data_IF_046927397677
#
_entry.id   IF_046927397677
#
_cell.length_a   1.000
_cell.length_b   1.000
_cell.length_c   1.000
_cell.angle_alpha   90.00
_cell.angle_beta   90.00
_cell.angle_gamma   90.00
#
_symmetry.space_group_name_H-M   'P 1'
#
loop_
_entity.id
_entity.type
_entity.pdbx_description
1 polymer ?
#
# COMPACT_ATOMS: atom_id res chain seq x y z
N UNK A 1 7.28 59.39 -61.50
CA UNK A 1 6.01 60.48 -61.05
C UNK A 1 4.88 60.42 -61.43
N UNK A 2 3.84 61.21 -61.01
CA UNK A 2 2.80 60.26 -60.28
C UNK A 2 1.56 60.31 -61.46
N UNK A 3 0.64 59.41 -61.25
CA UNK A 3 -0.48 59.71 -60.20
C UNK A 3 -1.35 58.80 -60.14
N UNK A 4 -1.92 57.79 -59.41
CA UNK A 4 -2.81 57.42 -58.99
C UNK A 4 -4.64 57.73 -59.44
N UNK A 5 -5.15 56.95 -60.13
CA UNK A 5 -6.74 57.57 -59.96
C UNK A 5 -7.46 55.71 -59.90
N UNK A 6 -8.54 56.06 -58.71
CA UNK A 6 -9.46 55.20 -58.74
C UNK A 6 -10.95 55.02 -58.50
N UNK A 7 -11.43 53.82 -58.02
CA UNK A 7 -13.06 53.38 -58.55
C UNK A 7 -13.97 53.35 -59.46
N UNK A 8 -14.39 52.15 -59.28
CA UNK A 8 -15.87 51.54 -59.33
C UNK A 8 -16.72 51.13 -60.55
N UNK A 9 -17.07 49.72 -60.70
CA UNK A 9 -18.20 49.76 -61.13
C UNK A 9 -18.79 48.45 -60.31
N UNK A 10 -19.43 48.54 -59.65
CA UNK A 10 -20.43 48.20 -58.78
C UNK A 10 -21.19 46.44 -60.01
N UNK A 11 -21.54 45.72 -59.47
CA UNK A 11 -22.17 45.22 -59.93
C UNK A 11 -22.97 43.62 -58.95
N UNK A 12 -24.20 43.59 -58.24
CA UNK A 12 -24.32 42.63 -57.43
C UNK A 12 -25.48 41.63 -58.15
N UNK A 13 -25.40 40.73 -57.74
CA UNK A 13 -26.23 39.56 -58.20
C UNK A 13 -26.26 38.22 -58.61
N UNK A 14 -26.45 36.92 -57.65
CA UNK A 14 -26.58 35.63 -57.52
C UNK A 14 -25.43 34.66 -56.73
N UNK A 15 -26.64 34.98 -55.69
CA UNK A 15 -26.30 33.38 -54.87
C UNK A 15 -26.51 32.02 -55.62
N UNK A 16 -25.08 31.19 -55.30
CA UNK A 16 -25.53 29.63 -54.79
C UNK A 16 -23.83 29.32 -53.86
N UNK A 17 -24.29 29.70 -52.84
CA UNK A 17 -23.53 29.30 -51.45
C UNK A 17 -22.72 27.50 -51.96
N UNK A 18 -21.92 27.75 -52.28
CA UNK A 18 -21.33 26.23 -52.33
C UNK A 18 -19.96 25.94 -51.44
N UNK A 19 -20.56 25.92 -50.06
CA UNK A 19 -19.68 25.18 -49.03
C UNK A 19 -18.62 24.44 -49.00
N UNK A 20 -17.42 24.74 -49.33
CA UNK A 20 -16.16 23.71 -48.90
C UNK A 20 -15.88 22.76 -47.63
N UNK A 21 -16.22 21.96 -47.70
CA UNK A 21 -16.18 20.68 -46.49
C UNK A 21 -15.04 20.95 -46.51
N UNK A 22 -14.21 21.40 -45.57
CA UNK A 22 -13.11 20.94 -45.03
C UNK A 22 -13.60 20.22 -44.22
N UNK A 23 -13.22 18.86 -44.18
CA UNK A 23 -12.40 18.09 -43.40
C UNK A 23 -11.56 17.98 -42.31
N UNK A 24 -12.20 19.24 -41.33
CA UNK A 24 -11.86 19.06 -40.08
C UNK A 24 -11.73 17.94 -39.16
N UNK A 25 -11.12 16.69 -39.39
CA UNK A 25 -10.47 16.29 -38.26
C UNK A 25 -9.97 16.55 -36.85
N UNK A 26 -11.27 17.18 -36.16
CA UNK A 26 -11.61 17.07 -34.78
C UNK A 26 -10.14 16.36 -34.29
N UNK A 27 -9.00 16.29 -34.22
CA UNK A 27 -8.33 15.80 -33.14
C UNK A 27 -8.97 16.26 -31.63
N UNK A 28 -10.10 15.31 -30.97
CA UNK A 28 -10.27 15.03 -30.38
C UNK A 28 -8.67 14.71 -29.22
N UNK A 29 -8.49 16.10 -28.78
CA UNK A 29 -7.16 16.12 -27.27
C UNK A 29 -8.19 15.61 -26.68
N UNK A 30 -8.06 14.29 -26.03
CA UNK A 30 -8.30 13.50 -25.10
C UNK A 30 -7.09 13.77 -23.97
N UNK A 31 -8.18 14.44 -22.90
CA UNK A 31 -7.43 15.29 -21.80
C UNK A 31 -6.93 14.00 -20.82
N UNK A 32 -4.93 13.59 -21.17
CA UNK A 32 -4.56 12.63 -20.86
C UNK A 32 -4.39 12.13 -19.22
N UNK A 33 -5.63 12.62 -18.44
CA UNK A 33 -5.24 13.51 -17.06
C UNK A 33 -6.59 12.88 -16.16
N UNK A 34 -7.43 11.80 -16.68
CA UNK A 34 -8.70 11.55 -16.30
C UNK A 34 -8.44 11.26 -14.69
N UNK A 35 -8.31 12.10 -13.79
CA UNK A 35 -8.28 11.82 -12.29
C UNK A 35 -9.12 11.39 -11.67
N UNK A 36 -9.47 9.77 -11.38
CA UNK A 36 -10.53 9.07 -11.12
C UNK A 36 -10.66 9.87 -9.48
N UNK A 37 -12.15 9.99 -8.83
CA UNK A 37 -12.36 10.76 -7.19
C UNK A 37 -12.15 9.16 -6.42
N UNK A 38 -11.80 9.09 -5.20
CA UNK A 38 -11.38 8.39 -4.20
C UNK A 38 -13.41 7.69 -4.20
N UNK A 39 -13.26 6.68 -4.78
CA UNK A 39 -14.57 5.38 -4.29
C UNK A 39 -14.25 5.04 -2.76
N UNK A 40 -15.17 5.74 -1.81
CA UNK A 40 -15.36 5.49 -0.40
C UNK A 40 -16.47 4.24 0.11
N UNK A 41 -17.46 3.51 -1.42
CA UNK A 41 -17.77 3.04 -1.09
C UNK A 41 -16.68 1.41 -0.88
N UNK A 42 -15.83 1.62 -1.60
CA UNK A 42 -15.21 0.38 -1.74
C UNK A 42 -14.50 -0.10 0.00
N UNK A 43 -14.34 0.78 0.55
CA UNK A 43 -14.27 0.49 1.83
C UNK A 43 -15.25 -0.51 2.74
N UNK A 44 -15.16 -1.51 2.88
CA UNK A 44 -15.52 -2.11 4.45
C UNK A 44 -14.89 -2.01 5.49
N UNK A 45 -15.52 -0.55 6.35
CA UNK A 45 -14.93 -0.05 7.51
C UNK A 45 -16.04 -1.10 8.35
N UNK A 46 -15.39 -1.71 9.80
CA UNK A 46 -16.46 -1.92 10.80
C UNK A 46 -17.06 -0.51 11.01
N UNK A 47 -18.31 -1.32 12.20
CA UNK A 47 -19.28 0.32 12.94
C UNK A 47 -18.18 1.26 13.38
N UNK A 48 -17.16 1.38 13.70
CA UNK A 48 -16.24 2.49 14.51
C UNK A 48 -15.40 2.90 13.75
N UNK A 49 -15.90 2.28 12.33
CA UNK A 49 -14.74 3.35 11.47
C UNK A 49 -15.95 4.46 10.70
N UNK A 50 -15.48 5.24 10.16
CA UNK A 50 -15.99 6.29 10.03
C UNK A 50 -15.30 7.28 8.50
N UNK A 51 -15.93 8.02 7.69
CA UNK A 51 -16.11 8.37 6.78
C UNK A 51 -16.17 9.96 5.90
N UNK A 52 -15.28 11.11 6.49
CA UNK A 52 -15.92 12.31 6.48
C UNK A 52 -15.22 13.15 5.20
N UNK A 53 -15.87 14.24 5.05
CA UNK A 53 -15.43 14.71 4.22
C UNK A 53 -14.81 16.24 4.92
N UNK A 54 -13.26 16.63 4.62
CA UNK A 54 -13.49 17.87 5.50
C UNK A 54 -12.61 18.97 4.33
N UNK A 55 -12.16 20.29 4.44
CA UNK A 55 -11.46 20.90 4.15
C UNK A 55 -10.03 20.53 4.93
N UNK A 56 -8.72 20.53 3.63
CA UNK A 56 -7.47 19.90 4.04
C UNK A 56 -6.29 21.10 3.09
N UNK A 57 -5.33 21.01 3.24
CA UNK A 57 -4.14 21.55 2.35
C UNK A 57 -3.15 20.41 1.88
N UNK A 58 -3.33 20.49 0.58
CA UNK A 58 -2.35 19.51 -0.20
C UNK A 58 -1.08 20.05 -0.15
N UNK A 59 0.01 18.84 -0.39
CA UNK A 59 1.42 18.72 -0.22
C UNK A 59 1.79 20.12 -1.33
N UNK A 60 1.61 21.00 -2.10
CA UNK A 60 1.87 21.88 -2.84
C UNK A 60 1.42 23.61 -2.23
N UNK A 61 0.67 23.13 -0.72
CA UNK A 61 -0.46 24.39 -0.10
C UNK A 61 -1.54 24.67 -0.56
N UNK A 62 -1.96 24.24 -1.57
CA UNK A 62 -3.39 23.93 -2.44
C UNK A 62 -4.41 24.16 -1.52
N UNK A 63 -5.71 24.54 -1.03
CA UNK A 63 -7.13 24.01 -0.70
C UNK A 63 -7.31 23.31 -0.79
N UNK A 64 -8.13 22.23 -0.47
CA UNK A 64 -9.00 21.41 -1.71
C UNK A 64 -9.57 20.64 -0.51
N UNK A 65 -10.73 19.42 -0.79
CA UNK A 65 -11.34 18.57 0.06
C UNK A 65 -10.96 16.93 -0.22
N UNK A 66 -10.93 16.68 1.61
CA UNK A 66 -10.08 15.35 1.71
C UNK A 66 -11.58 14.39 2.32
N UNK A 67 -11.32 13.03 1.83
CA UNK A 67 -12.09 12.15 3.46
C UNK A 67 -11.13 11.97 4.53
N UNK A 68 -11.67 12.31 5.30
CA UNK A 68 -11.07 11.88 6.93
C UNK A 68 -11.40 10.65 7.29
N UNK A 69 -10.56 9.39 7.30
CA UNK A 69 -11.25 8.20 7.07
C UNK A 69 -10.60 7.52 7.92
N UNK A 70 -11.41 7.05 9.13
CA UNK A 70 -11.30 6.56 10.56
C UNK A 70 -11.43 5.19 10.19
N UNK A 71 -10.14 4.11 10.76
CA UNK A 71 -10.16 2.71 10.41
C UNK A 71 -9.83 2.55 12.08
N UNK A 72 -10.79 1.40 12.55
CA UNK A 72 -10.83 0.41 13.71
C UNK A 72 -9.57 -0.06 14.28
N UNK A 73 -8.41 -0.21 13.13
CA UNK A 73 -7.17 -0.77 13.78
C UNK A 73 -7.57 -2.80 13.78
N UNK A 74 -8.52 -2.90 13.03
CA UNK A 74 -8.48 -4.75 12.46
C UNK A 74 -9.07 -4.62 11.19
N UNK A 75 -8.20 -5.65 10.55
CA UNK A 75 -8.87 -5.82 9.72
C UNK A 75 -10.21 -6.96 9.23
N UNK A 76 -11.71 -6.06 8.33
CA UNK A 76 -12.77 -6.58 8.54
C UNK A 76 -13.47 -7.92 7.57
N UNK A 77 -11.85 -8.57 7.01
CA UNK A 77 -12.33 -9.70 6.31
C UNK A 77 -12.16 -11.14 7.26
N UNK A 78 -11.99 -10.78 8.50
CA UNK A 78 -11.30 -11.86 9.39
C UNK A 78 -11.70 -12.00 10.61
N UNK A 79 -11.36 -12.77 11.33
CA UNK A 79 -11.76 -12.52 12.71
C UNK A 79 -10.67 -12.85 13.47
N UNK A 80 -9.48 -13.36 13.32
CA UNK A 80 -8.26 -13.71 13.94
C UNK A 80 -7.07 -12.87 12.79
N UNK A 81 -5.75 -12.69 13.73
CA UNK A 81 -5.13 -12.44 13.35
C UNK A 81 -3.14 -13.84 13.72
N UNK A 82 -2.46 -13.31 12.96
CA UNK A 82 -1.57 -14.72 12.80
C UNK A 82 -2.05 -15.62 11.70
N UNK A 83 -1.04 -16.74 11.79
CA UNK A 83 -0.20 -16.91 12.80
C UNK A 83 0.85 -16.22 13.07
N UNK A 84 2.33 -15.81 13.95
CA UNK A 84 3.10 -14.99 13.64
C UNK A 84 4.55 -16.05 13.78
N UNK A 85 4.53 -15.91 15.55
CA UNK A 85 5.97 -16.43 15.61
C UNK A 85 5.59 -18.18 15.83
N UNK A 86 6.79 -19.23 15.03
CA UNK A 86 6.42 -20.40 14.97
C UNK A 86 6.95 -20.70 16.96
N UNK A 87 6.07 -21.50 17.44
CA UNK A 87 6.34 -22.42 18.57
C UNK A 87 7.30 -22.72 19.21
N UNK A 88 7.62 -23.61 17.92
CA UNK A 88 9.01 -24.40 18.32
C UNK A 88 9.75 -24.74 16.73
N UNK A 89 10.65 -25.51 16.99
CA UNK A 89 11.96 -25.75 15.65
C UNK A 89 11.55 -26.78 14.97
N UNK A 90 9.84 -27.27 14.89
CA UNK A 90 8.87 -28.41 14.42
C UNK A 90 7.72 -27.75 13.81
N UNK A 91 7.56 -26.36 13.56
CA UNK A 91 6.86 -25.63 13.58
C UNK A 91 6.79 -25.73 11.69
N UNK A 92 5.24 -26.58 11.22
CA UNK A 92 5.26 -25.95 9.71
C UNK A 92 4.55 -24.99 9.00
N UNK A 93 4.95 -24.46 8.17
CA UNK A 93 4.83 -23.45 7.52
C UNK A 93 2.60 -23.16 7.68
N UNK A 94 2.03 -23.73 7.79
CA UNK A 94 0.44 -23.64 7.88
C UNK A 94 0.36 -23.04 9.67
N UNK A 95 1.16 -22.92 10.55
CA UNK A 95 1.48 -22.71 11.79
C UNK A 95 2.51 -21.24 12.23
N UNK A 96 2.80 -20.97 11.07
CA UNK A 96 4.18 -20.25 11.11
C UNK A 96 3.66 -19.33 10.62
N UNK A 97 4.29 -17.43 10.78
CA UNK A 97 3.73 -16.75 9.90
C UNK A 97 5.40 -16.64 9.08
N UNK A 98 4.95 -15.25 8.71
CA UNK A 98 5.87 -15.23 7.26
C UNK A 98 7.11 -13.99 8.01
N UNK A 99 8.08 -14.28 7.20
CA UNK A 99 9.71 -13.01 7.49
C UNK A 99 9.83 -12.93 5.49
N UNK A 100 10.12 -11.04 5.42
CA UNK A 100 10.57 -11.38 4.26
C UNK A 100 12.20 -10.58 4.37
N UNK A 101 12.65 -11.19 3.39
CA UNK A 101 14.24 -10.67 2.98
C UNK A 101 14.58 -10.89 1.82
N UNK A 102 15.74 -9.75 1.49
CA UNK A 102 16.20 -9.79 -0.09
C UNK A 102 14.91 -10.03 -1.14
N UNK A 103 13.71 -9.63 -1.47
CA UNK A 103 12.61 -9.33 -2.11
C UNK A 103 12.25 -10.88 -1.94
N UNK A 104 12.20 -11.37 -0.76
CA UNK A 104 11.40 -13.01 -0.46
C UNK A 104 10.95 -12.67 0.31
N UNK A 105 9.55 -13.67 0.66
CA UNK A 105 8.69 -13.89 1.30
C UNK A 105 8.84 -15.32 1.82
N UNK A 106 9.43 -15.23 3.26
CA UNK A 106 9.48 -16.59 3.75
C UNK A 106 8.59 -17.11 4.47
N UNK A 107 8.03 -18.51 4.86
CA UNK A 107 7.46 -19.36 5.81
C UNK A 107 8.20 -19.39 6.73
N UNK A 108 8.74 -18.37 8.02
CA UNK A 108 8.88 -18.80 9.58
C UNK A 108 8.77 -20.02 10.08
N UNK A 109 8.71 -21.28 9.24
CA UNK A 109 8.90 -22.82 9.93
C UNK A 109 9.80 -22.91 11.17
N UNK A 110 10.20 -24.26 11.62
CA UNK A 110 10.79 -23.98 12.92
C UNK A 110 11.96 -24.50 12.11
N UNK A 111 12.05 -25.53 11.17
CA UNK A 111 13.31 -25.16 9.89
C UNK A 111 14.13 -24.46 9.87
N UNK A 112 13.29 -22.98 9.27
CA UNK A 112 14.04 -21.76 8.97
C UNK A 112 14.41 -21.18 10.10
N UNK A 113 13.67 -21.27 11.43
CA UNK A 113 14.13 -20.85 12.76
C UNK A 113 15.48 -21.61 12.86
N UNK A 114 15.70 -22.62 12.78
CA UNK A 114 17.02 -23.25 12.93
C UNK A 114 18.23 -23.36 12.09
N UNK A 115 17.84 -22.87 10.36
CA UNK A 115 18.79 -22.04 9.77
C UNK A 115 18.95 -21.03 9.66
N UNK A 116 19.05 -20.10 10.27
CA UNK A 116 19.36 -18.86 10.35
C UNK A 116 20.78 -17.92 10.65
N UNK A 117 21.20 -19.10 11.08
CA UNK A 117 22.50 -18.85 11.37
C UNK A 117 23.44 -19.48 9.92
N UNK A 118 23.00 -20.33 9.29
CA UNK A 118 23.58 -20.42 8.06
C UNK A 118 22.89 -19.71 7.04
N UNK A 119 21.57 -19.56 6.83
CA UNK A 119 21.22 -18.21 5.91
C UNK A 119 21.83 -16.85 6.07
N UNK A 120 21.50 -16.79 7.61
CA UNK A 120 22.88 -14.68 7.66
C UNK A 120 24.40 -14.76 7.49
N UNK A 121 24.90 -16.40 8.03
CA UNK A 121 26.47 -16.52 7.91
C UNK A 121 26.84 -16.02 8.99
N UNK A 122 26.11 -15.81 10.13
CA UNK A 122 26.88 -15.58 11.54
C UNK A 122 26.16 -16.30 12.73
N UNK A 123 26.46 -16.85 13.33
CA UNK A 123 26.60 -18.07 14.27
C UNK A 123 25.56 -17.83 16.01
N UNK A 124 25.95 -16.30 15.34
CA UNK A 124 25.13 -15.37 16.96
C UNK A 124 23.18 -15.46 16.35
N UNK A 125 22.78 -15.75 15.61
CA UNK A 125 21.33 -16.03 15.53
C UNK A 125 21.50 -17.53 16.12
N UNK A 126 20.46 -17.04 16.99
CA UNK A 126 19.76 -18.30 18.13
C UNK A 126 18.26 -18.31 18.48
N UNK A 127 17.46 -18.31 17.94
CA UNK A 127 16.52 -17.40 18.30
C UNK A 127 15.41 -18.76 19.08
N UNK A 128 15.92 -19.92 19.19
CA UNK A 128 15.17 -21.20 19.74
C UNK A 128 16.43 -22.15 21.40
N UNK A 129 15.52 -22.37 22.15
CA UNK A 129 16.29 -23.14 23.10
C UNK A 129 16.91 -24.59 22.49
N UNK A 130 18.09 -24.81 22.31
CA UNK A 130 18.57 -26.23 21.70
C UNK A 130 18.11 -27.16 22.53
N UNK A 131 17.96 -27.45 23.82
CA UNK A 131 17.58 -28.66 24.69
C UNK A 131 15.88 -28.58 24.17
N UNK A 132 15.45 -27.96 24.48
CA UNK A 132 13.62 -28.00 24.07
C UNK A 132 13.47 -27.67 22.87
N UNK A 133 13.93 -27.15 21.92
CA UNK A 133 13.28 -26.57 20.90
C UNK A 133 12.33 -25.40 20.77
N UNK A 134 12.06 -25.40 22.05
CA UNK A 134 11.04 -23.58 21.72
C UNK A 134 11.63 -22.46 21.69
N UNK A 135 10.82 -22.16 20.73
CA UNK A 135 11.53 -20.71 19.80
C UNK A 135 11.05 -19.58 21.03
N UNK A 136 12.11 -18.74 21.34
CA UNK A 136 12.47 -17.49 21.90
C UNK A 136 11.03 -16.19 21.46
N UNK A 137 9.65 -16.23 22.01
CA UNK A 137 8.73 -15.34 21.81
C UNK A 137 8.55 -14.31 22.47
N UNK A 138 8.52 -13.09 21.90
CA UNK A 138 7.64 -11.68 23.18
C UNK A 138 6.20 -12.22 22.93
N UNK A 139 5.79 -13.12 24.23
CA UNK A 139 4.15 -13.40 24.60
C UNK A 139 3.54 -12.76 25.35
N UNK A 140 3.84 -11.05 25.89
CA UNK A 140 3.47 -10.17 26.67
C UNK A 140 3.34 -9.15 25.77
N UNK A 141 2.47 -8.03 26.25
CA UNK A 141 3.01 -6.55 26.42
C UNK A 141 4.24 -5.62 26.48
N UNK A 142 4.82 -6.25 27.62
CA UNK A 142 5.76 -5.77 27.82
C UNK A 142 6.90 -6.24 27.02
N UNK A 143 6.63 -7.52 26.44
CA UNK A 143 7.90 -7.95 26.12
C UNK A 143 8.08 -7.69 24.48
N UNK A 144 6.57 -7.47 24.16
CA UNK A 144 6.60 -6.74 22.86
C UNK A 144 7.30 -5.61 22.82
N UNK A 145 6.65 -4.54 23.66
CA UNK A 145 6.93 -3.16 23.87
C UNK A 145 9.01 -2.86 23.71
N UNK A 146 9.47 -3.63 24.20
CA UNK A 146 10.82 -3.87 24.56
C UNK A 146 11.33 -4.16 23.82
N UNK A 147 11.04 -5.27 22.28
CA UNK A 147 11.42 -5.63 21.26
C UNK A 147 10.92 -5.00 20.27
N UNK A 148 9.97 -4.33 19.83
CA UNK A 148 8.85 -4.16 18.96
C UNK A 148 9.74 -2.18 18.47
N UNK A 149 10.97 -2.04 18.88
CA UNK A 149 11.26 -0.87 18.58
C UNK A 149 12.89 -1.05 17.79
N UNK A 150 13.29 0.22 17.94
CA UNK A 150 14.50 0.07 16.64
C UNK A 150 15.43 0.28 17.99
N UNK A 151 15.66 0.78 19.08
CA UNK A 151 16.38 -0.09 20.47
C UNK A 151 15.87 -1.04 21.05
N UNK A 152 16.02 -2.32 20.67
CA UNK A 152 15.45 -3.32 21.23
C UNK A 152 16.72 -3.65 22.57
N UNK A 153 15.81 -4.22 23.56
CA UNK A 153 16.24 -4.00 24.42
C UNK A 153 17.04 -5.78 25.16
N UNK A 154 18.32 -5.59 25.10
CA UNK A 154 18.99 -6.44 25.09
C UNK A 154 18.43 -7.96 25.63
N UNK A 155 17.56 -8.04 26.03
CA UNK A 155 16.96 -9.41 26.77
C UNK A 155 16.35 -9.98 25.73
N UNK A 156 15.92 -9.47 25.11
CA UNK A 156 15.29 -9.35 23.53
C UNK A 156 15.81 -9.69 22.33
N UNK A 157 17.12 -9.72 22.59
CA UNK A 157 18.16 -10.06 21.69
C UNK A 157 17.83 -11.97 20.86
N UNK A 158 18.02 -12.59 19.93
CA UNK A 158 17.40 -13.79 19.67
C UNK A 158 15.84 -14.09 19.86
N UNK A 159 15.13 -12.96 19.78
CA UNK A 159 14.03 -13.38 19.80
C UNK A 159 12.95 -13.29 18.51
N UNK A 160 12.05 -13.84 18.25
CA UNK A 160 11.09 -14.03 17.55
C UNK A 160 9.87 -12.76 18.11
N UNK A 161 9.56 -11.31 17.54
CA UNK A 161 8.85 -10.38 18.24
C UNK A 161 7.53 -10.84 17.19
N UNK A 162 6.80 -10.95 17.91
CA UNK A 162 5.40 -10.87 18.24
C UNK A 162 4.55 -10.06 18.77
N UNK A 163 3.61 -8.78 18.74
CA UNK A 163 2.65 -8.32 19.67
C UNK A 163 1.13 -9.07 19.05
N UNK A 164 0.35 -9.11 19.97
CA UNK A 164 -1.01 -9.68 19.77
C UNK A 164 -1.90 -8.03 20.51
N UNK A 165 -3.07 -8.19 18.95
CA UNK A 165 -3.94 -6.83 19.39
C UNK A 165 -4.64 -6.72 20.59
N UNK A 166 -4.71 -7.81 21.20
CA UNK A 166 -5.32 -7.87 22.24
C UNK A 166 -4.65 -7.19 23.99
N UNK A 167 -3.23 -6.89 23.31
CA UNK A 167 -2.42 -5.70 24.36
C UNK A 167 -2.81 -4.27 24.52
N UNK A 168 -4.18 -3.92 22.97
CA UNK A 168 -3.82 -2.44 22.71
C UNK A 168 -5.49 -2.52 22.88
N UNK A 169 -6.25 -3.55 22.80
CA UNK A 169 -7.74 -3.02 22.79
C UNK A 169 -8.17 -4.49 23.19
N UNK A 170 -9.01 -4.88 23.89
CA UNK A 170 -9.48 -5.93 24.77
C UNK A 170 -11.09 -6.30 23.50
N UNK A 171 -11.17 -5.78 22.59
CA UNK A 171 -12.61 -5.95 21.90
C UNK A 171 -12.11 -6.64 21.13
N UNK A 172 -12.86 -8.22 20.78
CA UNK A 172 -12.18 -8.61 19.72
C UNK A 172 -12.81 -8.06 18.10
N UNK A 173 -12.06 -8.30 17.45
CA UNK A 173 -12.24 -7.51 16.01
C UNK A 173 -12.03 -6.43 16.40
N UNK A 174 -11.68 -5.42 17.05
CA UNK A 174 -11.01 -4.02 17.27
C UNK A 174 -9.55 -3.61 17.45
N UNK A 175 -9.04 -2.80 16.82
CA UNK A 175 -7.94 -2.40 17.51
C UNK A 175 -7.56 -1.07 17.95
N UNK A 176 -6.18 -0.23 17.33
CA UNK A 176 -5.75 0.24 17.47
C UNK A 176 -6.23 1.74 16.47
N UNK A 177 -7.27 2.69 16.85
CA UNK A 177 -8.00 3.03 15.67
C UNK A 177 -7.02 3.98 15.04
N UNK A 178 -6.64 4.49 14.09
CA UNK A 178 -6.33 6.26 13.12
C UNK A 178 -7.09 6.39 12.40
N UNK A 179 -6.60 7.81 11.92
CA UNK A 179 -7.41 8.41 11.12
C UNK A 179 -6.60 8.93 9.80
N UNK A 180 -6.68 9.44 8.79
CA UNK A 180 -5.99 9.19 7.37
C UNK A 180 -6.74 10.27 6.40
N UNK A 181 -6.23 11.15 6.00
CA UNK A 181 -6.51 12.37 5.23
C UNK A 181 -6.22 11.76 3.81
N UNK A 182 -7.11 11.53 2.80
CA UNK A 182 -7.00 11.28 1.50
C UNK A 182 -7.37 12.32 0.54
N UNK A 183 -7.06 12.91 -0.45
CA UNK A 183 -7.83 13.99 -1.42
C UNK A 183 -8.97 13.50 -1.94
N UNK A 184 -10.01 14.05 -2.30
CA UNK A 184 -11.29 13.31 -2.84
C UNK A 184 -10.82 12.63 -4.35
N UNK A 185 -10.20 14.02 -5.08
CA UNK A 185 -9.56 14.10 -6.40
C UNK A 185 -8.16 14.11 -6.61
N UNK A 186 -7.62 12.95 -6.61
CA UNK A 186 -5.92 13.05 -6.72
C UNK A 186 -5.65 14.44 -7.60
N UNK A 187 -4.75 14.95 -7.32
CA UNK A 187 -4.04 15.98 -7.94
C UNK A 187 -2.55 15.97 -8.36
N UNK A 188 -2.16 15.66 -9.54
CA UNK A 188 -0.93 15.20 -10.32
C UNK A 188 -0.18 15.81 -9.47
N UNK A 189 1.83 15.24 -9.07
CA UNK A 189 2.71 16.60 -8.85
C UNK A 189 3.73 16.49 -10.12
N UNK A 190 4.37 16.97 -10.32
CA UNK A 190 5.18 17.43 -11.55
C UNK A 190 6.45 16.70 -11.16
N UNK A 191 7.20 16.07 -9.43
CA UNK A 191 8.07 15.90 -9.32
C UNK A 191 7.78 14.42 -8.45
N UNK A 192 8.04 13.02 -7.99
CA UNK A 192 7.94 12.02 -7.27
C UNK A 192 7.98 13.08 -6.01
N UNK A 193 7.09 12.22 -5.13
CA UNK A 193 6.57 12.59 -3.89
C UNK A 193 7.35 11.37 -3.02
N UNK A 194 8.07 11.78 -1.67
CA UNK A 194 8.63 10.83 -0.89
C UNK A 194 7.51 10.35 0.06
N UNK A 195 7.48 8.97 0.34
CA UNK A 195 6.96 8.28 1.26
C UNK A 195 7.10 8.63 2.74
N UNK A 196 8.29 8.95 3.48
CA UNK A 196 9.24 8.64 4.69
C UNK A 196 8.94 7.80 5.16
N UNK A 197 8.69 7.57 6.31
CA UNK A 197 8.15 6.57 6.97
C UNK A 197 6.98 6.44 7.93
N UNK A 198 6.06 7.27 7.06
CA UNK A 198 4.83 7.24 7.96
C UNK A 198 3.83 5.93 7.06
N UNK A 199 2.21 6.18 7.24
CA UNK A 199 1.75 5.01 6.28
C UNK A 199 1.76 5.49 4.29
N UNK A 200 1.25 4.61 3.77
CA UNK A 200 1.54 4.87 1.89
C UNK A 200 -0.13 5.04 2.15
N UNK A 201 -0.82 4.30 2.71
CA UNK A 201 -2.52 4.49 2.40
C UNK A 201 -2.89 3.79 3.28
N UNK A 202 -4.66 3.50 2.93
CA UNK A 202 -5.36 2.67 3.63
C UNK A 202 -6.11 1.55 2.56
N UNK A 203 -5.95 0.40 3.35
CA UNK A 203 -6.68 -0.75 2.41
C UNK A 203 -8.22 -0.96 2.62
N UNK A 204 -9.12 -1.12 1.96
CA UNK A 204 -10.30 -1.12 2.02
C UNK A 204 -10.85 -2.03 2.93
N UNK A 205 -10.21 -3.22 3.72
CA UNK A 205 -10.72 -4.02 4.72
C UNK A 205 -10.39 -2.99 5.95
N UNK A 206 -9.88 -1.53 5.97
CA UNK A 206 -9.83 -0.90 7.34
C UNK A 206 -8.30 -0.85 7.46
N UNK A 207 -7.52 -1.14 7.13
CA UNK A 207 -5.70 -1.50 7.75
C UNK A 207 -5.20 -0.86 6.86
N UNK A 208 -3.81 -0.14 7.83
CA UNK A 208 -2.96 0.76 7.57
C UNK A 208 -1.91 0.25 6.60
N UNK A 209 -1.75 0.88 5.21
CA UNK A 209 -0.44 0.14 4.88
C UNK A 209 0.55 1.02 4.55
N UNK A 210 1.63 0.67 5.57
CA UNK A 210 2.68 1.17 6.30
C UNK A 210 3.91 1.23 5.06
N UNK A 211 4.60 2.43 5.49
CA UNK A 211 6.48 2.56 4.80
C UNK A 211 7.16 0.89 5.10
N UNK A 212 7.76 0.57 4.19
CA UNK A 212 9.09 0.13 4.64
C UNK A 212 9.40 -0.30 6.13
N UNK A 213 9.41 -1.62 6.94
CA UNK A 213 9.84 -1.92 7.71
C UNK A 213 11.44 -1.36 8.10
N UNK A 214 12.11 -1.08 9.30
CA UNK A 214 13.18 -1.05 9.60
C UNK A 214 14.19 -2.42 9.70
N UNK A 215 14.65 -3.04 8.61
CA UNK A 215 14.99 -4.50 8.48
C UNK A 215 16.21 -4.25 8.88
N UNK A 216 17.50 -3.59 8.63
CA UNK A 216 18.27 -3.36 8.97
C UNK A 216 18.52 -3.37 10.65
N UNK A 217 17.52 -2.34 11.33
CA UNK A 217 17.58 -2.57 13.15
C UNK A 217 17.22 -3.63 13.80
N UNK A 218 15.98 -4.62 13.11
CA UNK A 218 15.64 -5.75 12.95
C UNK A 218 16.55 -7.04 13.34
N UNK A 219 17.26 -7.15 12.01
CA UNK A 219 18.58 -7.79 11.40
C UNK A 219 19.75 -7.47 12.52
N UNK A 220 20.21 -6.10 12.88
CA UNK A 220 20.98 -5.59 14.18
C UNK A 220 20.78 -6.09 15.60
N UNK A 221 19.41 -6.59 15.66
CA UNK A 221 19.40 -7.05 17.22
C UNK A 221 19.50 -8.51 17.53
N UNK A 222 19.77 -8.94 16.10
CA UNK A 222 19.51 -10.59 16.05
C UNK A 222 18.04 -11.12 16.86
N UNK A 223 16.76 -9.79 16.07
CA UNK A 223 15.54 -10.68 15.88
C UNK A 223 14.61 -10.59 14.45
N UNK A 224 13.66 -10.82 14.67
CA UNK A 224 12.70 -11.75 13.30
C UNK A 224 11.13 -10.60 13.71
N UNK A 225 11.21 -9.59 13.10
CA UNK A 225 9.54 -9.30 13.70
C UNK A 225 8.89 -10.34 12.37
N UNK A 226 7.94 -11.01 13.22
CA UNK A 226 7.00 -12.42 12.67
C UNK A 226 5.89 -11.60 11.60
N UNK A 227 5.56 -11.46 10.32
CA UNK A 227 4.38 -11.08 9.74
C UNK A 227 3.42 -12.14 9.71
N UNK A 228 2.39 -11.62 9.70
CA UNK A 228 1.20 -13.11 9.59
C UNK A 228 1.04 -13.35 7.81
N UNK A 229 0.54 -14.54 7.01
CA UNK A 229 0.39 -15.14 5.48
C UNK A 229 0.05 -13.43 4.70
N UNK A 230 -0.57 -12.21 5.53
CA UNK A 230 -0.70 -11.25 4.77
C UNK A 230 0.37 -9.78 4.96
N UNK A 231 1.27 -10.60 5.20
CA UNK A 231 2.54 -9.34 5.63
C UNK A 231 2.01 -8.52 6.64
N UNK A 232 0.97 -8.62 7.52
CA UNK A 232 0.76 -8.01 8.51
C UNK A 232 0.90 -8.14 9.57
N UNK A 233 1.12 -7.41 10.82
CA UNK A 233 1.41 -7.59 12.21
C UNK A 233 1.26 -6.57 13.25
N UNK A 234 1.36 -6.61 14.28
CA UNK A 234 0.72 -5.86 15.31
C UNK A 234 2.20 -5.13 15.97
N UNK A 235 2.16 -4.04 15.75
CA UNK A 235 3.15 -2.65 17.02
C UNK A 235 2.75 -2.14 17.62
N UNK A 236 3.44 -1.60 18.71
CA UNK A 236 2.64 -0.39 19.83
C UNK A 236 1.96 0.66 19.84
N UNK A 237 2.69 1.36 17.84
CA UNK A 237 2.11 2.95 17.73
C UNK A 237 0.88 2.41 16.58
N UNK A 238 1.20 1.94 15.75
CA UNK A 238 0.10 1.15 15.08
C UNK A 238 -1.40 0.54 15.33
N UNK A 239 -0.77 -0.72 15.82
CA UNK A 239 -1.53 -1.80 16.21
C UNK A 239 -1.27 -2.62 14.72
N UNK A 240 -2.60 -3.20 14.14
CA UNK A 240 -2.58 -3.88 12.83
C UNK A 240 -1.79 -3.47 12.22
N UNK A 241 -0.77 -3.56 10.89
CA UNK A 241 -0.83 -2.89 9.52
C UNK A 241 0.07 -4.19 8.86
N UNK A 242 -0.22 -3.62 7.57
CA UNK A 242 0.71 -3.93 6.60
C UNK A 242 1.69 -3.85 6.05
N UNK A 243 2.81 -4.24 5.72
CA UNK A 243 3.84 -4.06 5.25
C UNK A 243 4.07 -5.09 3.68
N UNK A 244 3.62 -5.43 3.07
CA UNK A 244 3.17 -5.95 2.01
C UNK A 244 2.30 -6.62 1.23
N UNK A 245 2.06 -6.97 0.26
CA UNK A 245 -0.07 -7.15 -0.56
C UNK A 245 0.28 -9.19 -0.79
N UNK A 246 -0.04 -9.57 -0.05
CA UNK A 246 0.18 -10.99 -0.54
C UNK A 246 -1.05 -12.06 -0.77
N UNK A 247 -1.46 -11.50 -1.93
CA UNK A 247 -2.93 -11.80 -2.59
C UNK A 247 -2.68 -12.83 -3.47
N UNK A 248 -3.76 -14.10 -3.01
CA UNK A 248 -3.26 -15.33 -3.94
C UNK A 248 -2.98 -16.67 -3.42
N UNK A 249 -2.50 -16.49 -2.17
CA UNK A 249 -2.07 -17.59 -1.65
C UNK A 249 -2.73 -17.49 -0.18
N UNK A 250 -3.69 -18.45 0.73
CA UNK A 250 -3.99 -18.75 1.90
C UNK A 250 -5.03 -17.87 2.33
N UNK A 251 -4.79 -17.47 3.54
CA UNK A 251 -6.03 -16.45 4.06
C UNK A 251 -6.12 -15.25 4.72
N UNK A 252 -5.56 -14.57 3.44
CA UNK A 252 -5.63 -12.82 3.28
C UNK A 252 -6.59 -13.13 1.97
N UNK A 253 -8.05 -12.25 2.21
CA UNK A 253 -8.79 -12.04 1.05
C UNK A 253 -7.94 -11.97 0.05
N UNK A 254 -8.73 -13.02 -1.24
CA UNK A 254 -8.38 -12.76 -2.41
C UNK A 254 -8.97 -11.32 -2.82
N UNK A 255 -8.09 -10.86 -3.36
CA UNK A 255 -8.45 -9.33 -4.53
C UNK A 255 -8.93 -9.95 -5.24
N UNK A 256 -10.21 -9.86 -5.98
CA UNK A 256 -11.11 -9.83 -6.88
C UNK A 256 -9.95 -9.18 -8.08
N UNK A 257 -9.86 -9.46 -8.78
CA UNK A 257 -10.06 -9.20 -10.32
C UNK A 257 -10.33 -8.02 -10.96
N UNK A 258 -9.83 -6.62 -11.13
CA UNK A 258 -10.94 -5.98 -12.30
C UNK A 258 -11.85 -7.42 -13.09
N UNK A 259 -12.55 -6.40 -13.68
CA UNK A 259 -13.67 -6.61 -14.58
C UNK A 259 -12.58 -7.62 -15.89
N UNK A 260 -11.62 -7.11 -16.68
CA UNK A 260 -10.88 -7.05 -17.48
C UNK A 260 -10.07 -7.69 -17.46
N UNK A 261 -9.60 -8.32 -16.21
CA UNK A 261 -8.46 -8.88 -15.82
C UNK A 261 -7.04 -8.77 -15.11
N UNK A 262 -7.52 -7.32 -15.10
CA UNK A 262 -6.47 -6.22 -14.55
C UNK A 262 -6.12 -6.70 -12.81
N UNK A 263 -5.01 -6.56 -12.49
CA UNK A 263 -4.95 -6.98 -11.07
C UNK A 263 -5.95 -6.03 -10.54
N UNK A 264 -6.64 -6.25 -9.32
CA UNK A 264 -7.73 -5.88 -8.39
C UNK A 264 -6.94 -4.66 -7.33
N UNK A 265 -8.17 -3.75 -7.07
CA UNK A 265 -7.88 -2.89 -6.47
C UNK A 265 -7.69 -3.32 -4.87
N UNK A 266 -7.17 -3.00 -3.97
CA UNK A 266 -7.20 -3.23 -2.29
C UNK A 266 -7.07 -2.07 -1.19
N UNK A 267 -6.58 -0.96 -2.08
CA UNK A 267 -6.49 0.23 -0.94
C UNK A 267 -6.48 1.40 -2.03
N UNK A 268 -6.55 2.84 -0.96
CA UNK A 268 -6.02 3.92 -1.54
C UNK A 268 -4.53 4.37 -1.10
N UNK A 269 -3.95 5.14 -1.79
CA UNK A 269 -2.83 6.26 -1.22
C UNK A 269 -2.89 7.20 -1.00
N UNK A 270 -2.48 7.45 0.10
CA UNK A 270 -2.44 8.96 0.84
C UNK A 270 -2.86 9.97 -0.29
N UNK A 271 -2.41 10.45 -1.38
CA UNK A 271 -2.58 11.20 -2.42
C UNK A 271 -3.89 10.99 -3.17
N UNK A 272 -4.64 9.49 -3.09
CA UNK A 272 -6.20 9.37 -3.64
C UNK A 272 -5.55 8.09 -4.55
N UNK A 273 -4.57 7.92 -5.33
CA UNK A 273 -4.87 6.71 -6.41
C UNK A 273 -4.68 5.61 -5.96
N UNK A 274 -5.71 4.79 -7.06
CA UNK A 274 -5.65 3.50 -6.30
C UNK A 274 -4.21 2.57 -6.12
N UNK A 275 -4.43 1.47 -4.88
CA UNK A 275 -3.44 0.44 -5.25
C UNK A 275 -3.55 -0.82 -5.58
N UNK A 276 -3.31 -1.18 -7.00
CA UNK A 276 -3.79 -2.80 -7.43
C UNK A 276 -2.98 -4.06 -7.01
N UNK A 277 -3.33 -4.76 -6.99
CA UNK A 277 -2.26 -6.10 -7.02
C UNK A 277 -1.42 -6.26 -7.66
N UNK A 278 -0.27 -6.52 -7.60
CA UNK A 278 1.11 -6.33 -8.23
C UNK A 278 1.22 -7.55 -10.01
N UNK A 279 0.36 -8.68 -9.71
CA UNK A 279 -0.13 -9.29 -11.18
C UNK A 279 -1.42 -9.69 -11.23
N UNK A 280 -1.65 -9.72 -12.32
CA UNK A 280 -2.82 -9.56 -13.38
C UNK A 280 -3.50 -11.02 -13.30
N UNK A 281 -4.95 -11.58 -13.35
CA UNK A 281 -5.02 -12.96 -13.68
C UNK A 281 -4.62 -13.65 -14.68
N UNK A 282 -3.37 -13.66 -15.54
CA UNK A 282 -2.72 -14.15 -15.85
C UNK A 282 -1.28 -14.46 -15.16
N UNK A 283 -1.00 -14.03 -13.75
CA UNK A 283 0.52 -13.68 -13.23
C UNK A 283 1.08 -13.19 -13.86
N UNK A 284 1.06 -11.85 -14.23
CA UNK A 284 1.68 -11.04 -14.92
C UNK A 284 1.73 -9.71 -14.17
N UNK A 285 3.37 -9.22 -14.27
CA UNK A 285 3.19 -7.34 -13.92
C UNK A 285 3.05 -7.26 -14.64
N UNK A 286 2.44 -6.02 -14.88
CA UNK A 286 2.65 -4.87 -15.59
C UNK A 286 4.37 -4.78 -16.17
N UNK A 287 4.41 -4.78 -17.54
CA UNK A 287 5.87 -4.10 -17.90
C UNK A 287 6.41 -2.36 -18.16
N UNK A 288 5.32 -2.04 -17.88
CA UNK A 288 5.12 -0.39 -18.19
C UNK A 288 5.31 0.67 -17.09
N UNK A 289 5.35 0.13 -16.16
CA UNK A 289 5.12 0.92 -14.33
C UNK A 289 6.51 1.95 -14.27
N UNK A 290 6.26 2.97 -13.69
CA UNK A 290 7.05 4.59 -13.90
C UNK A 290 8.05 3.93 -12.27
N UNK A 291 8.70 5.11 -11.69
CA UNK A 291 9.18 5.10 -10.31
C UNK A 291 8.62 4.66 -8.90
N UNK A 292 7.45 5.10 -9.31
CA UNK A 292 6.62 5.29 -7.71
C UNK A 292 6.22 3.65 -8.40
N UNK A 293 5.76 2.93 -9.14
CA UNK A 293 5.44 1.45 -9.38
C UNK A 293 4.26 1.80 -10.27
N UNK A 294 3.69 3.19 -10.45
CA UNK A 294 2.74 3.32 -11.27
C UNK A 294 2.44 3.35 -13.04
N UNK A 295 1.08 3.73 -13.89
CA UNK A 295 0.80 3.87 -15.06
C UNK A 295 -0.45 4.37 -14.70
N UNK A 296 -1.01 5.02 -16.51
CA UNK A 296 -2.09 5.46 -16.84
C UNK A 296 -2.37 4.10 -18.23
N UNK A 297 -3.98 3.88 -17.54
CA UNK A 297 -5.07 3.81 -18.59
C UNK A 297 -6.45 4.28 -19.18
N UNK A 298 -7.16 4.12 -20.22
CA UNK A 298 -8.39 4.58 -20.28
C UNK A 298 -9.46 4.54 -19.44
N UNK A 299 -9.10 3.19 -18.64
CA UNK A 299 -10.37 2.70 -17.77
C UNK A 299 -10.15 3.35 -16.22
N UNK A 300 -8.76 3.30 -15.67
CA UNK A 300 -8.23 3.43 -14.22
C UNK A 300 -7.57 4.89 -13.89
N UNK A 301 -7.42 5.52 -15.29
CA UNK A 301 -6.45 6.44 -15.47
C UNK A 301 -5.26 6.25 -14.71
N UNK A 302 -4.11 7.66 -13.78
CA UNK A 302 -3.21 6.75 -13.40
C UNK A 302 -3.50 6.15 -11.93
N UNK A 303 -2.88 4.78 -11.73
CA UNK A 303 -3.25 3.63 -10.69
C UNK A 303 -1.34 2.94 -10.01
N UNK A 304 -1.44 2.99 -9.01
CA UNK A 304 -0.21 2.02 -8.37
C UNK A 304 -0.21 0.72 -8.48
N UNK A 305 0.67 -0.32 -8.85
CA UNK A 305 0.58 -1.42 -8.57
C UNK A 305 1.91 -1.93 -7.31
N UNK A 306 0.71 -2.51 -6.08
CA UNK A 306 2.01 -2.75 -5.55
C UNK A 306 3.12 -4.04 -5.63
N UNK A 307 4.09 -3.55 -5.13
CA UNK A 307 5.55 -4.85 -5.11
C UNK A 307 5.02 -5.89 -4.95
N UNK A 308 6.08 -6.76 -4.90
CA UNK A 308 5.68 -7.88 -4.33
C UNK A 308 5.69 -7.90 -2.65
N UNK A 309 5.48 -9.12 -2.37
CA UNK A 309 5.40 -9.15 -0.91
C UNK A 309 6.24 -9.32 0.16
N UNK A 310 7.35 -10.13 -0.64
CA UNK A 310 8.71 -9.69 -0.19
C UNK A 310 9.99 -8.74 -0.25
N UNK A 311 9.09 -7.55 -1.09
CA UNK A 311 9.70 -6.10 -1.56
C UNK A 311 10.25 -5.77 -0.12
N UNK A 312 9.20 -5.53 0.99
CA UNK A 312 9.31 -4.81 1.87
C UNK A 312 8.66 -3.12 1.61
N UNK A 313 7.51 -3.43 0.77
CA UNK A 313 7.18 -2.27 -0.27
C UNK A 313 5.98 -2.11 -0.45
N UNK A 314 5.03 -1.30 -0.70
CA UNK A 314 3.80 -1.48 -1.80
C UNK A 314 4.40 -0.35 -2.93
N UNK A 315 4.56 0.94 -2.97
CA UNK A 315 4.65 1.53 -3.84
C UNK A 315 6.14 2.60 -3.77
N UNK A 316 6.66 3.13 -4.51
CA UNK A 316 7.88 3.68 -4.56
C UNK A 316 7.98 5.22 -3.82
N UNK A 317 7.15 5.92 -4.36
CA UNK A 317 6.82 7.55 -4.44
C UNK A 317 5.18 7.48 -4.40
N UNK A 318 4.87 8.73 -3.91
CA UNK A 318 3.59 9.43 -4.49
C UNK A 318 3.33 10.08 -5.42
N UNK A 319 2.49 10.07 -6.52
CA UNK A 319 2.30 10.98 -7.48
C UNK A 319 1.22 11.54 -7.84
N UNK A 320 0.81 12.24 -6.72
CA UNK A 320 -0.30 13.33 -6.44
C UNK A 320 0.29 13.98 -4.80
N UNK A 321 -0.61 15.11 -5.06
CA UNK A 321 -0.24 15.89 -3.89
C UNK A 321 -1.01 14.94 -2.55
N UNK A 322 -0.03 14.68 -1.78
CA UNK A 322 -0.93 14.46 -0.30
C UNK A 322 -1.68 14.97 0.24
N UNK A 323 -1.97 15.27 1.51
CA UNK A 323 -3.22 15.95 2.48
C UNK A 323 -2.21 16.07 3.65
N UNK A 324 -2.14 17.36 4.11
CA UNK A 324 -1.67 17.74 5.62
C UNK A 324 -2.24 18.11 6.68
#
# INVERSE_FOLDING_TARGET
MPVLSLLMLSGCGGSNSSSEIEDAVEVVVVDDTSNYPVDVTKFDLSSSGAITQVACTLSNGESSTCYSITVNGFPSDRTTLGPFCPTTTTTEAVNAGKWFDDGVLYDLTGEFITNLDSFYGDSTWQLYNDETGEVNITNSQIACEAAARPDVAAEYNNFCVQCEISYYNDVEGEGVSSTFLIPITPVPRSQAGSIGRDSVGVAFNGVALDAAAPTEAILSAYTIAAFDDCVGHVNPFAGYHYHGANHGEGTCPAIEFEVDGHGGAFGYALDGYAIHSMLDENNKEEDDLDSCRGHTDDARGYHYHSAGPGENLFIGCFNGETAQ
#
